data_IF_261513156581
#
_entry.id   IF_261513156581
#
_cell.length_a   1.000
_cell.length_b   1.000
_cell.length_c   1.000
_cell.angle_alpha   90.00
_cell.angle_beta   90.00
_cell.angle_gamma   90.00
#
_symmetry.space_group_name_H-M   'P 1'
#
loop_
_entity.id
_entity.type
_entity.pdbx_description
1 polymer ?
#
# COMPACT_ATOMS: atom_id res chain seq x y z
N UNK A 1 -10.37 -22.60 -21.45
CA UNK A 1 -10.19 -22.45 -20.02
C UNK A 1 -10.65 -21.17 -19.92
N UNK A 2 -11.15 -20.64 -18.35
CA UNK A 2 -12.09 -19.40 -18.47
C UNK A 2 -10.78 -18.48 -17.89
N UNK A 3 -10.87 -17.25 -18.66
CA UNK A 3 -9.62 -16.11 -18.63
C UNK A 3 -10.16 -15.31 -17.06
N UNK A 4 -9.33 -14.70 -16.46
CA UNK A 4 -9.23 -14.37 -15.17
C UNK A 4 -8.06 -13.34 -15.09
N UNK A 5 -8.60 -11.41 -14.97
CA UNK A 5 -7.59 -10.38 -15.36
C UNK A 5 -7.27 -10.06 -13.72
N UNK A 6 -6.47 -10.36 -12.77
CA UNK A 6 -6.35 -10.62 -11.47
C UNK A 6 -5.01 -9.98 -11.42
N UNK A 7 -5.34 -8.52 -10.79
CA UNK A 7 -4.21 -7.72 -11.07
C UNK A 7 -3.45 -7.67 -8.66
N UNK A 8 -2.77 -8.15 -8.50
CA UNK A 8 -2.08 -8.37 -7.06
C UNK A 8 -0.88 -7.44 -6.73
N UNK A 9 -1.16 -6.75 -6.00
CA UNK A 9 -0.26 -5.86 -5.74
C UNK A 9 0.02 -6.27 -4.18
N UNK A 10 1.42 -7.11 -3.93
CA UNK A 10 2.06 -7.44 -2.63
C UNK A 10 3.15 -7.08 -2.16
N UNK A 11 3.42 -6.72 -0.87
CA UNK A 11 4.33 -6.55 -0.05
C UNK A 11 4.76 -7.55 1.14
N UNK A 12 5.61 -8.47 0.58
CA UNK A 12 6.44 -9.28 1.71
C UNK A 12 7.76 -9.64 0.79
N UNK A 13 8.93 -9.93 2.14
CA UNK A 13 10.08 -10.19 1.48
C UNK A 13 10.12 -11.60 1.39
N UNK A 14 10.44 -12.21 0.17
CA UNK A 14 10.70 -13.45 -0.01
C UNK A 14 10.20 -14.58 0.17
N UNK A 15 10.21 -15.56 -0.92
CA UNK A 15 10.80 -16.51 -1.94
C UNK A 15 10.95 -16.36 -3.22
N UNK A 16 11.61 -17.11 -3.96
CA UNK A 16 11.81 -17.25 -5.32
C UNK A 16 11.35 -19.13 -5.69
N UNK A 17 10.59 -19.19 -6.62
CA UNK A 17 10.49 -20.55 -7.22
C UNK A 17 10.53 -20.09 -8.89
N UNK A 18 11.42 -20.68 -9.55
CA UNK A 18 11.01 -19.94 -10.92
C UNK A 18 10.12 -21.49 -12.14
N UNK A 19 9.28 -21.14 -12.88
CA UNK A 19 9.04 -22.01 -13.78
C UNK A 19 8.90 -21.48 -15.10
N UNK A 20 10.10 -22.01 -15.77
CA UNK A 20 9.92 -21.76 -18.00
C UNK A 20 8.21 -22.75 -18.66
N UNK A 21 7.86 -21.71 -18.88
CA UNK A 21 6.69 -22.27 -19.90
C UNK A 21 6.83 -21.81 -21.46
N UNK A 22 6.95 -22.20 -22.53
CA UNK A 22 6.31 -22.38 -23.32
C UNK A 22 5.64 -20.93 -24.05
N UNK A 23 5.96 -20.33 -24.86
CA UNK A 23 4.74 -19.22 -25.77
C UNK A 23 4.14 -20.43 -26.82
N UNK A 24 2.81 -19.70 -26.61
CA UNK A 24 2.21 -19.78 -28.22
C UNK A 24 0.96 -18.93 -28.53
N UNK A 25 1.10 -18.51 -29.87
CA UNK A 25 -0.10 -17.88 -30.13
C UNK A 25 -1.46 -17.11 -30.32
N UNK A 26 -1.58 -16.00 -30.29
CA UNK A 26 -2.90 -15.38 -30.92
C UNK A 26 -4.56 -15.81 -30.19
N UNK A 27 -4.48 -15.15 -29.45
CA UNK A 27 -6.63 -15.02 -29.48
C UNK A 27 -6.87 -13.55 -29.63
N UNK A 28 -7.75 -13.64 -30.43
CA UNK A 28 -8.97 -12.21 -30.80
C UNK A 28 -9.64 -11.81 -29.45
N UNK A 29 -9.72 -10.80 -29.13
CA UNK A 29 -10.47 -10.05 -27.75
C UNK A 29 -11.71 -9.46 -28.69
N UNK A 30 -12.84 -10.17 -28.60
CA UNK A 30 -13.88 -9.73 -28.70
C UNK A 30 -14.54 -8.26 -27.86
N UNK A 31 -15.09 -7.80 -28.51
CA UNK A 31 -15.67 -7.03 -27.61
C UNK A 31 -16.96 -6.48 -27.56
N UNK A 32 -17.64 -6.79 -26.62
CA UNK A 32 -18.74 -6.17 -25.88
C UNK A 32 -19.73 -6.49 -24.94
N UNK A 33 -18.69 -7.45 -23.84
CA UNK A 33 -19.33 -7.47 -22.51
C UNK A 33 -18.94 -6.14 -22.06
N UNK A 34 -19.65 -5.11 -20.89
CA UNK A 34 -18.93 -4.49 -20.14
C UNK A 34 -18.17 -5.00 -19.15
N UNK A 35 -16.78 -5.40 -18.49
CA UNK A 35 -16.56 -5.31 -17.69
C UNK A 35 -16.57 -5.29 -16.38
N UNK A 36 -17.16 -5.81 -15.28
CA UNK A 36 -17.46 -4.93 -14.12
C UNK A 36 -15.98 -4.88 -13.32
N UNK A 37 -15.81 -3.70 -12.48
CA UNK A 37 -14.53 -3.86 -11.57
C UNK A 37 -14.54 -4.21 -10.50
N UNK A 38 -13.78 -4.96 -9.93
CA UNK A 38 -14.06 -5.66 -8.69
C UNK A 38 -12.40 -4.91 -7.78
N UNK A 39 -12.59 -4.33 -6.43
CA UNK A 39 -11.62 -4.49 -5.83
C UNK A 39 -11.53 -5.26 -4.20
N UNK A 40 -10.22 -5.48 -3.54
CA UNK A 40 -10.17 -5.88 -2.48
C UNK A 40 -9.24 -5.25 -1.80
N UNK A 41 -9.41 -4.05 -0.96
CA UNK A 41 -8.39 -3.55 -0.27
C UNK A 41 -8.13 -3.76 1.23
N UNK A 42 -6.54 -4.25 1.64
CA UNK A 42 -6.95 -4.44 2.90
C UNK A 42 -5.47 -3.70 3.74
N UNK A 43 -5.75 -3.36 4.76
CA UNK A 43 -4.93 -2.73 5.86
C UNK A 43 -4.41 -3.94 7.37
N UNK A 44 -3.63 -4.85 6.53
CA UNK A 44 -3.72 -5.68 7.31
C UNK A 44 -2.83 -5.54 8.76
N UNK A 45 -3.08 -4.43 9.27
CA UNK A 45 -2.26 -3.49 10.57
C UNK A 45 -3.14 -2.77 11.49
N UNK A 46 -3.08 -2.35 12.54
CA UNK A 46 -3.64 -1.46 13.81
C UNK A 46 -2.90 -0.73 14.77
N UNK A 47 -3.82 0.16 15.69
CA UNK A 47 -3.31 1.07 16.29
C UNK A 47 -2.76 2.32 15.71
N UNK A 48 -3.00 3.50 15.92
CA UNK A 48 -2.66 4.99 15.23
C UNK A 48 -1.14 5.02 14.94
N UNK A 49 -0.28 4.25 15.43
CA UNK A 49 1.09 4.01 14.75
C UNK A 49 1.21 3.47 12.83
N UNK A 50 -0.26 2.74 12.89
CA UNK A 50 -0.20 2.28 11.55
C UNK A 50 -1.37 3.19 10.92
N UNK A 51 -1.63 4.14 10.99
CA UNK A 51 -2.52 5.30 10.44
C UNK A 51 -2.17 5.15 8.84
N UNK A 52 -1.16 5.11 8.30
CA UNK A 52 -0.56 4.97 7.34
C UNK A 52 -1.35 3.84 6.26
N UNK A 53 -1.36 2.72 6.67
CA UNK A 53 -1.79 1.48 6.21
C UNK A 53 -3.66 1.70 6.13
N UNK A 54 -4.01 2.25 6.72
CA UNK A 54 -5.56 2.85 6.88
C UNK A 54 -6.11 4.01 5.81
N UNK A 55 -5.02 4.85 6.02
CA UNK A 55 -5.52 6.26 5.00
C UNK A 55 -4.49 5.64 3.67
N UNK A 56 -3.98 4.95 3.22
CA UNK A 56 -3.41 4.23 2.40
C UNK A 56 -4.98 3.19 1.66
N UNK A 57 -5.66 2.58 2.39
CA UNK A 57 -6.69 1.61 1.77
C UNK A 57 -7.66 2.44 1.92
N UNK A 58 -8.13 3.89 2.42
CA UNK A 58 -9.26 4.72 2.31
C UNK A 58 -8.77 5.48 0.98
N UNK A 59 -7.86 5.94 0.46
CA UNK A 59 -6.94 6.66 -0.36
C UNK A 59 -7.48 5.95 -1.45
N UNK A 60 -6.92 4.57 -1.93
CA UNK A 60 -7.30 3.55 -2.89
C UNK A 60 -8.94 3.41 -3.18
N UNK A 61 -9.62 3.60 -1.73
CA UNK A 61 -11.00 3.32 -1.79
C UNK A 61 -11.51 4.76 -2.58
N UNK A 62 -11.18 5.91 -2.31
CA UNK A 62 -11.07 7.11 -3.20
C UNK A 62 -11.16 7.62 -4.82
N UNK A 63 -9.64 6.94 -5.00
CA UNK A 63 -9.46 6.60 -6.25
C UNK A 63 -10.66 5.60 -7.25
N UNK A 64 -10.86 4.68 -7.03
CA UNK A 64 -11.84 3.67 -7.22
C UNK A 64 -13.24 4.13 -7.27
N UNK A 65 -13.86 4.89 -6.48
CA UNK A 65 -15.03 5.65 -6.16
C UNK A 65 -14.93 6.72 -7.37
N UNK A 66 -14.37 7.55 -7.30
CA UNK A 66 -13.84 8.55 -8.14
C UNK A 66 -14.23 8.23 -9.62
N UNK A 67 -13.93 6.95 -10.16
CA UNK A 67 -13.65 6.22 -11.55
C UNK A 67 -15.00 5.26 -11.55
N UNK A 68 -15.95 5.68 -10.21
CA UNK A 68 -17.25 5.32 -10.97
C UNK A 68 -17.40 3.71 -10.54
N UNK A 69 -16.30 3.14 -9.83
CA UNK A 69 -16.42 1.50 -9.11
C UNK A 69 -17.41 1.95 -8.01
N UNK A 70 -18.98 0.54 -8.17
CA UNK A 70 -19.61 0.35 -7.64
C UNK A 70 -19.08 0.06 -5.74
N UNK A 71 -19.43 1.13 -4.88
CA UNK A 71 -19.01 -0.05 -3.44
C UNK A 71 -19.56 -0.91 -3.04
N UNK A 72 -20.19 -1.55 -3.84
CA UNK A 72 -20.50 -2.79 -3.96
C UNK A 72 -19.73 -3.93 -4.66
N UNK A 73 -18.91 -3.31 -5.19
CA UNK A 73 -17.92 -4.38 -6.05
C UNK A 73 -16.27 -3.86 -5.02
N UNK A 74 -16.51 -3.12 -3.96
CA UNK A 74 -15.30 -2.83 -3.39
C UNK A 74 -15.65 -3.61 -1.69
N UNK A 75 -14.48 -4.58 -1.88
CA UNK A 75 -14.49 -4.78 -0.36
C UNK A 75 -13.39 -4.67 0.39
N UNK A 76 -13.59 -3.80 1.64
CA UNK A 76 -12.37 -4.01 2.73
C UNK A 76 -12.52 -4.18 3.81
N UNK A 77 -10.85 -4.46 4.20
CA UNK A 77 -10.26 -5.17 5.64
C UNK A 77 -9.52 -4.21 5.97
N UNK A 78 -9.81 -3.48 7.18
CA UNK A 78 -9.30 -2.60 7.94
C UNK A 78 -9.70 -2.84 9.48
N UNK A 79 -8.57 -2.41 10.48
CA UNK A 79 -8.85 -2.41 11.85
C UNK A 79 -9.60 -1.29 12.27
N UNK A 80 -9.81 -0.28 11.46
CA UNK A 80 -10.78 1.20 11.59
C UNK A 80 -10.56 1.61 12.96
N UNK A 81 -9.44 1.62 13.65
CA UNK A 81 -8.87 2.20 14.65
C UNK A 81 -8.15 3.26 14.85
N UNK A 82 -7.58 3.69 13.87
CA UNK A 82 -6.69 4.92 13.52
C UNK A 82 -7.61 6.51 13.55
N UNK A 83 -8.85 6.14 13.07
CA UNK A 83 -9.87 7.61 12.63
C UNK A 83 -9.91 7.97 13.82
N UNK A 84 -10.70 7.33 14.48
CA UNK A 84 -11.31 7.46 16.24
C UNK A 84 -10.32 7.66 17.43
N UNK A 85 -9.17 7.71 17.06
CA UNK A 85 -8.00 6.88 17.93
C UNK A 85 -8.12 8.25 18.98
N UNK A 86 -7.64 7.75 20.41
CA UNK A 86 -7.23 8.97 20.95
C UNK A 86 -6.49 10.01 20.81
N UNK A 87 -5.41 10.01 20.03
CA UNK A 87 -4.26 11.15 19.64
C UNK A 87 -4.00 11.46 18.36
N UNK A 88 -5.72 11.01 17.73
CA UNK A 88 -5.92 11.68 16.56
C UNK A 88 -6.26 13.08 16.71
N UNK A 89 -5.90 14.40 16.13
CA UNK A 89 -6.24 15.16 16.43
C UNK A 89 -7.45 15.63 15.54
N UNK A 90 -7.83 14.89 14.68
CA UNK A 90 -9.03 15.31 13.21
C UNK A 90 -9.78 14.07 13.90
N UNK A 91 -10.44 13.96 14.69
CA UNK A 91 -11.17 13.02 14.93
C UNK A 91 -12.77 12.54 13.80
N UNK A 92 -12.81 11.36 13.40
CA UNK A 92 -13.38 10.90 11.84
C UNK A 92 -12.62 10.92 10.83
N UNK A 93 -11.54 11.54 10.87
CA UNK A 93 -10.45 11.82 9.41
C UNK A 93 -10.03 11.13 9.29
N UNK A 94 -9.07 10.78 8.19
CA UNK A 94 -7.53 10.23 7.63
C UNK A 94 -7.13 10.71 6.31
N UNK A 95 -5.98 11.50 6.50
CA UNK A 95 -4.83 12.32 5.27
C UNK A 95 -3.59 11.29 4.85
N UNK A 96 -3.64 11.09 3.49
CA UNK A 96 -2.38 10.23 3.14
C UNK A 96 -1.70 11.26 2.90
N UNK A 97 -1.23 12.38 2.22
CA UNK A 97 -0.46 13.18 1.85
C UNK A 97 -0.32 14.72 2.34
N UNK A 98 0.48 15.10 3.11
CA UNK A 98 1.04 16.93 3.63
C UNK A 98 0.82 17.67 2.38
N UNK A 99 -0.60 18.39 2.69
CA UNK A 99 -0.79 19.65 2.14
C UNK A 99 -0.35 20.90 2.45
N UNK A 100 1.15 21.24 2.85
CA UNK A 100 1.64 22.82 2.99
C UNK A 100 1.06 22.92 4.39
N UNK A 101 0.52 24.39 4.46
CA UNK A 101 -0.11 24.75 5.68
C UNK A 101 -1.61 24.22 5.90
N UNK A 102 -2.10 23.03 5.35
CA UNK A 102 -3.67 22.33 5.54
C UNK A 102 -3.42 21.29 6.13
N UNK A 103 -3.82 20.47 7.15
CA UNK A 103 -3.94 19.28 7.14
C UNK A 103 -3.90 18.04 6.17
N UNK A 104 -4.84 18.25 4.78
CA UNK A 104 -4.64 17.42 3.67
C UNK A 104 -6.27 17.09 3.45
N UNK A 105 -6.84 16.37 2.35
CA UNK A 105 -7.68 15.88 1.74
C UNK A 105 -8.06 14.59 2.80
N UNK A 106 -9.16 14.83 3.48
CA UNK A 106 -9.65 13.82 3.88
C UNK A 106 -10.03 12.54 3.29
N UNK A 107 -9.46 11.68 3.65
CA UNK A 107 -9.31 10.18 2.41
C UNK A 107 -10.38 9.14 3.23
N UNK A 108 -11.05 9.49 4.43
CA UNK A 108 -11.57 8.54 5.02
C UNK A 108 -13.36 8.81 5.22
N UNK A 109 -14.03 10.04 4.16
CA UNK A 109 -15.04 10.35 3.99
C UNK A 109 -15.64 9.28 2.91
N UNK A 110 -16.51 9.06 3.14
CA UNK A 110 -17.26 7.88 2.71
C UNK A 110 -16.85 6.48 2.34
N UNK A 111 -15.38 6.15 3.16
CA UNK A 111 -14.67 5.02 2.84
C UNK A 111 -15.65 4.39 3.61
N UNK A 112 -16.38 3.04 3.37
CA UNK A 112 -16.61 1.89 3.75
C UNK A 112 -15.93 1.02 4.10
N UNK A 113 -16.18 0.42 5.41
CA UNK A 113 -15.48 -0.74 5.69
C UNK A 113 -16.10 -1.99 6.61
N UNK A 114 -15.72 -2.69 5.52
CA UNK A 114 -16.85 -4.14 4.87
C UNK A 114 -15.96 -5.07 6.55
N UNK A 115 -14.58 -5.55 6.65
CA UNK A 115 -14.40 -6.17 7.83
C UNK A 115 -13.59 -5.14 8.72
N UNK A 116 -13.82 -5.08 9.88
CA UNK A 116 -13.60 -3.82 11.42
C UNK A 116 -13.04 -4.72 12.31
N UNK A 117 -12.04 -4.17 12.89
CA UNK A 117 -11.19 -5.11 14.07
C UNK A 117 -11.14 -6.26 14.18
N UNK A 118 -11.44 -6.99 14.90
CA UNK A 118 -11.25 -8.40 14.88
C UNK A 118 -11.41 -9.38 13.68
N UNK A 119 -12.44 -8.97 12.92
CA UNK A 119 -12.59 -9.59 12.03
C UNK A 119 -11.33 -9.34 10.41
N UNK A 120 -10.60 -8.89 10.60
CA UNK A 120 -9.43 -8.60 10.04
C UNK A 120 -8.47 -9.63 9.76
N UNK A 121 -8.74 -10.92 9.47
CA UNK A 121 -8.21 -12.03 9.60
C UNK A 121 -7.81 -12.84 8.33
N UNK A 122 -7.14 -13.71 8.42
CA UNK A 122 -6.24 -14.60 7.20
C UNK A 122 -7.66 -14.88 6.66
N UNK A 123 -8.55 -16.04 7.29
CA UNK A 123 -9.45 -16.66 7.10
C UNK A 123 -10.42 -15.97 6.26
N UNK A 124 -11.45 -14.43 6.42
CA UNK A 124 -12.18 -13.62 5.99
C UNK A 124 -11.11 -13.03 4.96
N UNK A 125 -9.85 -12.61 4.59
CA UNK A 125 -9.31 -12.60 3.40
C UNK A 125 -9.40 -14.15 3.01
N UNK A 126 -8.80 -14.84 2.90
CA UNK A 126 -9.26 -16.32 2.53
C UNK A 126 -10.38 -16.03 1.86
N UNK A 127 -11.85 -16.35 2.53
CA UNK A 127 -12.99 -16.43 2.16
C UNK A 127 -13.65 -14.83 1.18
N UNK A 128 -13.14 -13.67 1.43
CA UNK A 128 -13.29 -12.51 0.41
C UNK A 128 -12.57 -13.32 -0.71
N UNK A 129 -11.04 -13.53 -1.06
CA UNK A 129 -10.73 -14.00 -2.51
C UNK A 129 -11.09 -14.87 -3.16
N UNK A 130 -11.87 -15.82 -2.42
CA UNK A 130 -12.19 -17.09 -2.88
C UNK A 130 -13.94 -16.98 -3.65
N UNK A 131 -14.76 -16.34 -2.98
CA UNK A 131 -15.94 -15.73 -3.27
C UNK A 131 -16.87 -16.94 -2.38
N UNK A 132 -15.98 -17.46 -1.23
CA UNK A 132 -16.20 -18.09 -0.35
C UNK A 132 -17.08 -17.72 0.72
N UNK A 133 -18.73 -17.73 1.00
CA UNK A 133 -19.49 -16.97 1.98
C UNK A 133 -19.55 -17.78 3.24
N UNK A 134 -18.63 -19.31 3.63
CA UNK A 134 -18.65 -20.28 4.51
C UNK A 134 -17.41 -19.89 5.06
N UNK A 135 -16.70 -19.47 4.54
CA UNK A 135 -15.51 -18.84 5.27
C UNK A 135 -15.49 -17.82 5.58
N UNK A 136 -15.71 -16.51 4.91
CA UNK A 136 -15.91 -15.08 5.55
C UNK A 136 -17.06 -14.50 6.15
N UNK A 137 -17.32 -13.94 6.91
CA UNK A 137 -18.26 -13.30 7.48
C UNK A 137 -19.45 -12.32 7.18
N UNK A 138 -19.02 -11.80 5.54
CA UNK A 138 -19.72 -10.75 5.51
C UNK A 138 -19.50 -10.50 3.64
N UNK A 139 -19.20 -9.49 3.20
CA UNK A 139 -18.90 -9.57 1.17
C UNK A 139 -17.86 -10.44 1.37
N UNK A 140 -18.21 -10.97 -0.16
CA UNK A 140 -17.12 -11.14 -1.04
C UNK A 140 -16.68 -11.45 -2.41
N UNK A 141 -15.76 -11.74 -3.07
CA UNK A 141 -16.01 -11.18 -4.30
C UNK A 141 -16.95 -12.17 -5.04
N UNK A 142 -17.41 -11.59 -6.18
CA UNK A 142 -18.37 -11.96 -6.93
C UNK A 142 -18.46 -12.05 -8.15
N UNK A 143 -16.81 -11.80 -8.78
CA UNK A 143 -16.30 -11.58 -9.91
C UNK A 143 -16.39 -12.77 -10.62
N UNK A 144 -16.60 -12.56 -12.08
CA UNK A 144 -16.84 -13.40 -13.29
C UNK A 144 -15.59 -13.58 -13.87
N UNK A 145 -15.51 -14.76 -14.76
CA UNK A 145 -14.10 -14.11 -16.03
C UNK A 145 -13.83 -13.21 -17.02
N UNK A 146 -15.18 -12.20 -17.23
CA UNK A 146 -15.18 -11.10 -17.70
C UNK A 146 -14.92 -10.24 -16.83
N UNK A 147 -14.73 -9.98 -15.43
CA UNK A 147 -14.20 -8.98 -14.35
C UNK A 147 -13.43 -8.85 -14.27
N UNK A 148 -12.77 -7.25 -14.18
CA UNK A 148 -11.05 -6.87 -13.46
C UNK A 148 -11.25 -6.88 -11.88
N UNK A 149 -10.04 -7.42 -11.37
CA UNK A 149 -10.16 -7.89 -9.80
C UNK A 149 -8.68 -7.20 -9.45
N UNK A 150 -8.55 -5.49 -8.75
CA UNK A 150 -7.42 -5.39 -8.30
C UNK A 150 -7.39 -5.69 -6.66
N UNK A 151 -6.18 -5.91 -6.08
CA UNK A 151 -6.08 -6.40 -4.74
C UNK A 151 -4.57 -5.56 -4.10
N UNK A 152 -5.16 -4.88 -3.07
CA UNK A 152 -3.95 -4.18 -2.77
C UNK A 152 -4.49 -4.53 -0.98
N UNK A 153 -2.51 -4.60 -1.05
CA UNK A 153 -2.29 -4.64 0.87
C UNK A 153 -1.33 -3.89 1.71
N UNK A 154 -1.79 -3.28 2.23
CA UNK A 154 -0.82 -2.36 3.64
C UNK A 154 -0.68 -3.06 4.70
N UNK A 155 0.34 -3.53 4.79
CA UNK A 155 0.48 -3.68 6.16
C UNK A 155 2.08 -3.33 7.33
N UNK A 156 2.77 -3.88 8.43
CA UNK A 156 3.89 -3.35 8.82
C UNK A 156 4.26 -4.86 9.02
N UNK A 157 5.70 -4.99 8.81
CA UNK A 157 6.66 -6.14 9.50
C UNK A 157 7.43 -5.42 10.64
N UNK A 158 7.56 -6.07 11.83
CA UNK A 158 8.07 -5.53 12.96
C UNK A 158 7.22 -4.37 13.71
N UNK A 159 7.50 -4.05 15.04
CA UNK A 159 6.58 -4.31 15.53
C UNK A 159 6.86 -2.07 16.49
N UNK A 160 5.86 -1.64 16.90
CA UNK A 160 6.16 -0.09 17.57
C UNK A 160 5.87 1.09 17.45
N UNK A 161 7.17 2.26 18.24
CA UNK A 161 5.53 3.46 18.08
C UNK A 161 5.43 4.79 18.77
N UNK A 162 4.77 5.66 18.34
CA UNK A 162 4.81 7.23 18.11
C UNK A 162 5.48 8.40 17.92
N UNK A 163 5.44 9.40 17.10
CA UNK A 163 3.95 9.63 15.99
C UNK A 163 4.16 9.31 14.61
N UNK A 164 2.87 9.89 13.64
CA UNK A 164 2.72 9.08 12.36
C UNK A 164 2.93 9.33 11.48
N UNK A 165 3.69 8.39 10.39
CA UNK A 165 3.60 8.93 8.94
C UNK A 165 2.03 8.26 8.04
N UNK A 166 2.01 9.44 7.01
CA UNK A 166 0.60 9.34 6.57
C UNK A 166 0.36 8.57 5.55
N UNK A 167 1.36 7.87 4.81
CA UNK A 167 1.26 6.59 4.08
C UNK A 167 2.74 6.09 3.43
N UNK A 168 2.69 5.22 3.30
CA UNK A 168 3.81 3.84 2.90
C UNK A 168 4.33 4.78 1.72
N UNK A 169 5.55 5.06 0.91
CA UNK A 169 6.18 5.29 0.10
C UNK A 169 5.78 4.73 -1.54
N UNK A 170 5.75 3.72 -1.28
CA UNK A 170 5.14 2.75 -2.59
C UNK A 170 3.70 3.27 -2.68
N UNK A 171 2.68 3.43 -1.76
CA UNK A 171 1.56 3.13 -1.94
C UNK A 171 1.16 4.93 -2.80
N UNK A 172 1.51 6.03 -1.65
CA UNK A 172 1.45 6.73 -2.04
C UNK A 172 2.00 8.01 -3.23
N UNK A 173 2.85 6.98 -3.91
CA UNK A 173 3.93 7.00 -5.42
C UNK A 173 3.10 6.95 -6.25
N UNK A 174 2.20 4.99 -6.61
CA UNK A 174 1.31 4.68 -7.46
C UNK A 174 -0.28 5.62 -7.19
N UNK A 175 -0.46 6.46 -6.21
CA UNK A 175 -2.02 6.55 -5.84
C UNK A 175 -2.08 7.88 -6.40
N UNK A 176 -0.75 8.61 -6.10
CA UNK A 176 -0.35 10.10 -6.12
C UNK A 176 0.09 10.28 -8.09
N UNK A 177 0.11 9.16 -8.77
CA UNK A 177 -0.23 9.46 -9.95
C UNK A 177 -1.42 8.84 -10.32
N UNK A 178 -2.29 8.13 -10.05
CA UNK A 178 -3.78 7.86 -10.51
C UNK A 178 -4.41 9.22 -10.27
N UNK A 179 -4.49 9.57 -9.28
CA UNK A 179 -5.07 10.94 -8.89
C UNK A 179 -4.77 11.82 -10.26
N UNK A 180 -3.37 12.11 -10.59
CA UNK A 180 -3.35 12.53 -11.89
C UNK A 180 -3.86 12.21 -12.66
N UNK A 181 -3.31 11.12 -13.18
CA UNK A 181 -3.98 10.19 -14.58
C UNK A 181 -5.65 10.66 -14.85
N UNK A 182 -6.32 10.11 -13.65
CA UNK A 182 -7.69 10.83 -13.52
C UNK A 182 -8.16 11.84 -13.68
N UNK A 183 -7.29 12.80 -13.26
CA UNK A 183 -7.67 14.45 -12.90
C UNK A 183 -7.26 14.80 -14.37
N UNK A 184 -6.65 14.66 -15.39
CA UNK A 184 -5.91 14.98 -16.58
C UNK A 184 -6.66 14.11 -17.55
N UNK A 185 -7.51 12.63 -17.49
CA UNK A 185 -7.43 11.72 -18.49
C UNK A 185 -5.94 11.25 -19.31
N UNK A 186 -4.79 11.56 -19.25
CA UNK A 186 -3.91 10.61 -19.51
C UNK A 186 -3.87 9.21 -18.71
N UNK A 187 -3.72 8.49 -20.07
CA UNK A 187 -3.32 6.73 -19.45
C UNK A 187 -1.70 6.46 -19.38
N UNK A 188 -1.39 5.12 -19.28
CA UNK A 188 -0.37 4.54 -19.24
C UNK A 188 -0.43 2.83 -18.85
N UNK A 189 0.12 2.08 -19.44
CA UNK A 189 0.12 0.77 -19.24
C UNK A 189 0.89 0.64 -17.72
N UNK A 190 0.47 -1.09 -17.14
CA UNK A 190 0.65 -1.29 -15.95
C UNK A 190 2.03 -0.92 -16.16
N UNK A 191 3.17 -1.47 -17.21
CA UNK A 191 4.37 -1.43 -17.12
C UNK A 191 4.99 -0.04 -16.50
N UNK A 192 4.45 1.25 -17.25
CA UNK A 192 4.83 2.54 -17.26
C UNK A 192 4.48 3.07 -16.05
N UNK A 193 3.42 2.34 -14.97
CA UNK A 193 3.29 2.62 -13.95
C UNK A 193 4.05 2.18 -13.11
N UNK A 194 4.56 0.68 -13.25
CA UNK A 194 5.84 -0.05 -12.65
C UNK A 194 7.31 0.33 -12.25
N UNK A 195 7.24 0.61 -13.50
CA UNK A 195 8.87 1.53 -14.34
C UNK A 195 8.69 3.20 -13.40
N UNK A 196 7.92 3.93 -12.95
CA UNK A 196 7.48 5.00 -12.21
C UNK A 196 7.40 4.64 -11.10
N UNK A 197 6.68 3.82 -10.62
CA UNK A 197 6.60 3.45 -9.08
C UNK A 197 7.98 3.24 -8.04
N UNK A 198 9.32 1.92 -9.40
CA UNK A 198 10.09 1.55 -8.62
C UNK A 198 11.31 2.71 -9.14
N UNK A 199 11.26 3.77 -10.04
CA UNK A 199 11.86 4.47 -9.96
C UNK A 199 12.03 5.48 -8.73
N UNK A 200 10.68 5.81 -8.44
CA UNK A 200 10.70 6.74 -7.28
C UNK A 200 11.02 6.65 -6.21
N UNK A 201 10.51 5.25 -6.40
CA UNK A 201 10.41 4.07 -4.41
C UNK A 201 12.07 3.79 -4.23
N UNK A 202 13.08 3.63 -5.04
CA UNK A 202 14.04 2.72 -5.07
C UNK A 202 15.10 4.08 -4.76
N UNK A 203 15.00 5.42 -4.69
CA UNK A 203 15.67 6.54 -4.64
C UNK A 203 16.54 6.91 -3.86
N UNK A 204 16.51 6.24 -2.71
CA UNK A 204 17.56 6.04 -1.24
C UNK A 204 18.86 4.99 -0.82
N UNK A 205 19.57 5.31 -1.87
CA UNK A 205 20.67 4.64 -1.44
C UNK A 205 20.62 2.67 -1.45
N UNK A 206 20.12 1.92 -2.41
CA UNK A 206 20.58 0.62 -2.63
C UNK A 206 19.99 -0.25 -2.10
N UNK A 207 19.11 -0.94 -2.75
CA UNK A 207 18.39 -2.42 -2.91
C UNK A 207 16.92 -2.11 -2.17
N UNK A 208 16.11 -1.38 -2.28
CA UNK A 208 14.38 -1.24 -2.55
C UNK A 208 14.85 -2.82 -3.78
N UNK A 209 14.59 -4.05 -3.35
CA UNK A 209 14.26 -4.95 -4.14
C UNK A 209 12.53 -5.20 -4.25
N UNK A 210 11.95 -4.14 -5.45
CA UNK A 210 10.26 -4.67 -5.90
C UNK A 210 10.45 -6.38 -6.35
N UNK A 211 10.34 -7.22 -5.42
CA UNK A 211 10.32 -8.54 -6.00
C UNK A 211 8.91 -8.57 -5.81
N UNK A 212 8.41 -8.35 -7.64
CA UNK A 212 6.97 -7.49 -7.79
C UNK A 212 6.52 -7.85 -9.44
N UNK A 213 7.59 -8.64 -10.26
CA UNK A 213 7.11 -8.94 -11.70
C UNK A 213 7.20 -10.05 -11.94
N UNK A 214 6.91 -11.28 -10.75
CA UNK A 214 6.30 -12.27 -11.11
C UNK A 214 4.58 -12.16 -10.85
N UNK A 215 4.70 -11.83 -11.97
CA UNK A 215 3.11 -12.44 -12.26
C UNK A 215 2.66 -13.37 -11.88
N UNK A 216 1.79 -13.49 -11.83
CA UNK A 216 1.19 -14.84 -10.82
C UNK A 216 1.12 -16.18 -12.11
N UNK A 217 2.18 -16.88 -11.86
CA UNK A 217 2.04 -18.28 -12.95
C UNK A 217 0.43 -18.42 -13.73
N UNK A 218 -0.21 -17.45 -14.57
CA UNK A 218 -1.46 -18.17 -15.15
C UNK A 218 -2.38 -16.27 -15.11
N UNK A 219 -1.75 -15.45 -14.53
CA UNK A 219 -2.43 -14.05 -14.80
C UNK A 219 -1.78 -13.43 -16.19
N UNK A 220 -3.55 -13.57 -17.03
CA UNK A 220 -3.56 -13.02 -18.38
C UNK A 220 -3.50 -11.66 -18.35
N UNK A 221 -2.84 -10.77 -17.76
CA UNK A 221 -2.80 -9.21 -17.35
C UNK A 221 -1.34 -8.64 -18.01
N UNK A 222 -1.63 -8.78 -19.26
CA UNK A 222 0.08 -8.28 -20.23
C UNK A 222 0.40 -6.96 -19.64
N UNK A 223 1.80 -6.67 -19.74
CA UNK A 223 2.40 -5.22 -19.44
C UNK A 223 1.41 -4.15 -20.49
N UNK A 224 1.19 -4.68 -21.35
CA UNK A 224 0.25 -3.88 -22.52
C UNK A 224 -1.41 -3.28 -21.65
N UNK A 225 -1.84 -3.77 -20.73
CA UNK A 225 -2.86 -3.18 -20.15
C UNK A 225 -2.97 -1.88 -19.90
N UNK A 226 -3.80 -1.12 -19.52
CA UNK A 226 -3.89 0.17 -19.20
C UNK A 226 -4.40 -0.04 -17.88
N UNK A 227 -3.39 0.55 -16.54
CA UNK A 227 -3.46 0.34 -15.05
C UNK A 227 -4.72 1.11 -15.19
N UNK A 228 -5.18 1.99 -15.44
CA UNK A 228 -6.46 2.47 -15.04
C UNK A 228 -7.71 1.69 -15.50
N UNK A 229 -7.73 0.77 -16.00
CA UNK A 229 -8.63 -0.71 -16.44
C UNK A 229 -8.93 -1.12 -15.09
N UNK A 230 -7.83 -1.56 -14.53
CA UNK A 230 -8.15 -2.23 -13.56
C UNK A 230 -9.19 -1.17 -11.84
N UNK A 231 -9.07 -0.03 -12.45
CA UNK A 231 -9.62 1.01 -11.72
C UNK A 231 -11.14 1.55 -11.99
N UNK A 232 -11.65 1.07 -13.20
CA UNK A 232 -12.57 1.70 -13.69
C UNK A 232 -12.71 3.06 -14.29
N UNK A 233 -11.27 3.23 -14.83
CA UNK A 233 -10.76 4.82 -15.07
C UNK A 233 -11.42 4.91 -16.59
N UNK A 234 -12.43 6.22 -17.31
CA UNK A 234 -13.04 6.06 -18.08
C UNK A 234 -11.69 6.35 -19.73
N UNK A 235 -11.85 6.10 -21.08
CA UNK A 235 -11.37 5.86 -21.75
C UNK A 235 -11.10 7.52 -22.02
N UNK A 236 -9.30 7.99 -22.39
CA UNK A 236 -9.31 9.85 -22.72
C UNK A 236 -10.12 9.92 -23.77
N UNK A 237 -10.89 11.65 -23.04
CA UNK A 237 -11.33 12.36 -24.35
C UNK A 237 -10.28 13.43 -24.30
N UNK A 238 -9.49 13.78 -24.55
CA UNK A 238 -7.80 14.79 -24.09
C UNK A 238 -7.97 15.96 -24.29
N UNK A 239 -7.02 16.16 -23.38
CA UNK A 239 -6.08 17.71 -23.48
C UNK A 239 -4.83 17.38 -22.73
N UNK A 240 -3.82 18.45 -23.11
CA UNK A 240 -2.69 18.42 -22.35
C UNK A 240 -2.58 19.51 -21.78
N UNK A 241 -1.61 19.41 -20.18
CA UNK A 241 -1.66 20.34 -19.42
C UNK A 241 0.06 19.80 -18.63
N UNK A 242 0.98 19.74 -19.37
CA UNK A 242 2.30 18.98 -19.02
C UNK A 242 3.13 19.73 -18.15
N UNK A 243 3.46 20.96 -17.69
CA UNK A 243 4.38 22.32 -17.53
C UNK A 243 3.57 21.86 -16.00
N UNK A 244 2.46 22.44 -15.39
CA UNK A 244 2.30 22.68 -14.44
C UNK A 244 2.03 21.16 -13.58
N UNK A 245 1.99 20.51 -14.35
CA UNK A 245 2.20 18.61 -13.55
C UNK A 245 3.19 18.14 -13.11
N UNK A 246 4.40 18.47 -14.17
CA UNK A 246 5.45 18.39 -14.09
C UNK A 246 6.11 18.77 -12.74
N UNK A 247 5.84 20.42 -12.69
CA UNK A 247 6.49 21.31 -11.09
C UNK A 247 5.62 20.62 -9.93
N UNK A 248 3.98 20.01 -10.10
CA UNK A 248 3.37 19.94 -8.63
C UNK A 248 4.32 18.14 -8.41
N UNK A 249 4.65 16.97 -9.71
CA UNK A 249 5.80 16.37 -9.33
C UNK A 249 6.94 16.15 -8.86
N UNK A 250 7.41 16.88 -9.19
CA UNK A 250 8.32 17.18 -8.48
C UNK A 250 9.20 17.69 -7.24
N UNK A 251 7.78 18.86 -7.53
CA UNK A 251 7.75 19.29 -5.43
C UNK A 251 7.17 18.39 -4.67
N UNK A 252 6.47 17.45 -5.11
CA UNK A 252 5.56 16.17 -4.10
C UNK A 252 6.80 14.94 -4.17
N UNK A 253 7.89 15.11 -5.06
CA UNK A 253 8.88 14.43 -5.02
C UNK A 253 9.83 14.83 -3.96
N UNK A 254 10.64 15.93 -4.35
CA UNK A 254 11.51 16.94 -3.29
C UNK A 254 10.99 16.54 -1.58
N UNK A 255 9.89 16.41 -1.18
CA UNK A 255 8.85 16.39 -0.20
C UNK A 255 8.89 14.84 0.25
N UNK A 256 8.74 13.76 -0.41
CA UNK A 256 9.05 12.92 -0.52
C UNK A 256 10.61 12.22 -0.28
N UNK A 257 11.40 12.74 -0.81
CA UNK A 257 12.80 12.80 -0.33
C UNK A 257 13.61 12.99 0.57
N UNK A 258 12.63 14.55 1.14
CA UNK A 258 13.48 14.38 2.43
C UNK A 258 12.74 13.44 4.11
N UNK A 259 10.99 13.51 3.73
CA UNK A 259 10.12 12.59 4.43
C UNK A 259 9.99 11.08 4.59
N UNK A 260 10.69 10.87 3.82
CA UNK A 260 10.53 9.36 4.03
C UNK A 260 11.54 8.66 4.83
N UNK A 261 10.90 7.46 5.40
CA UNK A 261 11.63 6.85 6.54
C UNK A 261 11.59 5.38 6.26
N UNK A 262 12.13 4.29 6.61
CA UNK A 262 12.25 2.84 6.36
C UNK A 262 11.03 2.24 7.56
N UNK A 263 9.94 1.65 7.19
CA UNK A 263 9.28 1.23 7.92
C UNK A 263 9.83 0.69 9.44
N UNK A 264 10.61 -0.09 9.62
CA UNK A 264 11.15 -0.44 11.02
C UNK A 264 11.66 0.70 11.55
N UNK A 265 12.24 1.92 11.20
CA UNK A 265 12.65 3.25 11.56
C UNK A 265 11.88 3.68 12.14
N UNK A 266 10.82 3.56 11.81
CA UNK A 266 9.21 4.40 12.35
C UNK A 266 9.30 4.69 13.26
N UNK A 267 9.10 3.55 14.52
CA UNK A 267 9.43 3.77 15.71
C UNK A 267 10.87 4.89 16.32
N UNK A 268 11.99 4.90 15.63
CA UNK A 268 13.20 5.14 16.49
C UNK A 268 13.19 7.03 16.00
N UNK A 269 11.90 7.19 14.59
CA UNK A 269 12.42 8.61 14.28
C UNK A 269 10.97 9.14 15.15
N UNK A 270 10.06 8.63 14.96
CA UNK A 270 8.99 9.31 15.73
C UNK A 270 9.37 9.46 17.40
N UNK A 271 10.00 8.99 18.04
CA UNK A 271 10.69 9.04 19.35
C UNK A 271 11.49 10.31 19.42
N UNK A 272 12.57 10.66 18.32
CA UNK A 272 13.64 11.04 18.39
C UNK A 272 13.25 12.62 18.06
N UNK A 273 11.64 12.45 17.25
CA UNK A 273 10.95 13.87 16.86
C UNK A 273 10.64 14.40 18.29
N UNK A 274 9.79 13.68 18.91
CA UNK A 274 8.88 14.05 20.20
C UNK A 274 10.03 14.36 21.17
N UNK A 275 11.51 13.72 21.42
CA UNK A 275 12.04 14.47 22.34
C UNK A 275 12.88 15.86 21.56
N UNK A 276 12.86 16.37 20.34
CA UNK A 276 13.25 17.58 19.67
C UNK A 276 12.31 18.43 19.80
N UNK A 277 11.14 18.31 20.03
CA UNK A 277 10.12 19.49 20.38
C UNK A 277 9.94 19.82 21.60
N UNK A 278 10.56 18.99 22.65
CA UNK A 278 10.33 19.05 23.96
C UNK A 278 11.85 20.05 24.47
N UNK A 279 13.28 19.66 23.56
CA UNK A 279 14.48 20.48 23.69
C UNK A 279 13.78 22.10 24.58
N UNK A 280 14.94 22.76 25.02
CA UNK A 280 15.10 23.94 25.62
C UNK A 280 13.17 24.41 26.03
N UNK A 281 12.67 23.48 26.83
CA UNK A 281 11.41 23.96 27.83
C UNK A 281 11.93 23.31 29.22
N UNK A 282 12.46 24.37 30.32
CA UNK A 282 12.98 24.01 31.29
C UNK A 282 11.66 22.82 32.32
N UNK A 283 10.09 23.42 31.92
CA UNK A 283 9.65 22.35 32.56
C UNK A 283 8.89 21.15 32.42
N UNK A 284 9.82 20.71 31.23
CA UNK A 284 9.73 19.56 31.35
C UNK A 284 10.88 18.23 30.96
N UNK A 285 11.65 18.72 31.42
CA UNK A 285 12.80 17.88 31.96
C UNK A 285 12.68 16.34 31.96
N UNK A 286 11.75 16.36 33.07
CA UNK A 286 11.28 15.09 33.28
C UNK A 286 10.71 14.21 32.28
N UNK A 287 9.93 14.93 31.47
CA UNK A 287 9.24 14.14 29.80
C UNK A 287 10.32 13.90 28.99
N UNK A 288 11.11 14.95 28.62
CA UNK A 288 12.27 14.37 28.20
C UNK A 288 13.23 13.35 28.42
N UNK A 289 13.46 13.48 29.84
CA UNK A 289 14.10 12.35 30.24
C UNK A 289 13.18 10.76 30.05
N UNK A 290 12.17 10.56 30.29
CA UNK A 290 11.10 9.69 30.14
C UNK A 290 11.05 9.22 28.43
N UNK A 291 11.52 10.35 27.47
CA UNK A 291 11.23 9.74 26.14
C UNK A 291 12.45 9.38 25.54
N UNK A 292 13.47 10.13 26.26
CA UNK A 292 15.00 9.50 25.91
C UNK A 292 15.31 8.09 26.06
N UNK A 293 14.70 7.46 27.72
CA UNK A 293 14.36 6.32 28.03
C UNK A 293 13.57 5.20 27.16
N UNK A 294 12.53 5.51 26.58
CA UNK A 294 11.97 4.95 25.50
C UNK A 294 12.15 4.65 24.10
N UNK A 295 13.66 6.03 23.83
CA UNK A 295 14.12 6.12 22.75
C UNK A 295 15.31 4.72 22.95
N UNK A 296 16.13 4.56 24.07
CA UNK A 296 16.48 4.14 23.95
C UNK A 296 16.38 2.72 23.85
N UNK A 297 15.27 2.07 24.69
CA UNK A 297 14.51 0.62 24.48
C UNK A 297 13.96 0.51 23.36
N UNK A 298 13.83 1.27 22.32
CA UNK A 298 13.42 0.96 21.31
C UNK A 298 14.45 0.64 20.51
N UNK A 299 15.82 1.23 20.95
CA UNK A 299 16.78 1.26 20.18
C UNK A 299 17.67 -0.13 19.93
N UNK A 300 17.33 -0.56 21.46
CA UNK A 300 17.62 -2.11 22.15
C UNK A 300 16.95 -3.12 21.73
N UNK A 301 16.03 -2.89 21.50
CA UNK A 301 14.76 -4.03 20.79
C UNK A 301 15.16 -4.74 20.01
N UNK A 302 15.02 -2.99 18.53
CA UNK A 302 15.90 -2.93 17.21
C UNK A 302 16.85 -3.77 17.15
N UNK A 303 17.92 -3.70 17.51
CA UNK A 303 19.41 -4.27 17.80
C UNK A 303 18.81 -5.60 17.91
N UNK A 304 17.95 -5.84 18.85
CA UNK A 304 17.56 -7.80 18.94
C UNK A 304 17.29 -8.49 18.14
N UNK A 305 16.52 -7.57 17.08
CA UNK A 305 15.46 -7.95 16.34
C UNK A 305 16.40 -8.41 14.83
N UNK A 306 17.36 -7.01 14.89
CA UNK A 306 17.99 -7.79 14.05
C UNK A 306 19.22 -8.88 14.16
N UNK A 307 19.54 -8.86 15.30
CA UNK A 307 20.25 -9.95 15.52
C UNK A 307 19.98 -11.31 15.38
N UNK A 308 18.61 -11.64 15.78
CA UNK A 308 17.77 -12.46 15.27
C UNK A 308 17.50 -12.83 13.89
N UNK A 309 17.48 -11.52 13.45
CA UNK A 309 17.29 -11.91 11.38
C UNK A 309 18.95 -12.53 11.02
N UNK A 310 20.10 -11.93 11.67
CA UNK A 310 21.17 -12.27 11.12
C UNK A 310 21.48 -14.02 11.17
N UNK A 311 20.80 -14.47 12.09
CA UNK A 311 20.93 -15.64 13.20
C UNK A 311 19.95 -16.91 11.91
N UNK A 312 18.98 -16.42 11.78
CA UNK A 312 17.73 -16.78 10.81
C UNK A 312 18.41 -16.61 9.47
N UNK A 313 18.98 -15.94 9.06
CA UNK A 313 19.40 -15.95 7.86
C UNK A 313 21.15 -16.83 7.40
N UNK A 314 21.91 -16.83 8.70
CA UNK A 314 22.93 -17.90 8.39
C UNK A 314 21.86 -19.26 8.26
N UNK A 315 21.26 -19.14 9.69
CA UNK A 315 20.46 -20.74 9.39
C UNK A 315 20.05 -21.02 8.13
N UNK A 316 19.36 -20.21 7.20
CA UNK A 316 18.95 -20.71 6.38
C UNK A 316 19.61 -20.68 4.58
N UNK A 317 20.99 -20.21 5.40
CA UNK A 317 21.90 -20.06 4.37
C UNK A 317 22.36 -21.44 4.16
N UNK A 318 23.08 -21.85 5.31
CA UNK A 318 23.17 -23.91 5.91
C UNK A 318 22.41 -24.81 5.46
N UNK A 319 20.90 -24.33 5.33
CA UNK A 319 20.56 -25.40 4.91
C UNK A 319 19.79 -25.27 3.64
N UNK A 320 20.52 -24.31 2.89
CA UNK A 320 20.26 -24.06 1.42
C UNK A 320 21.53 -24.60 1.01
N UNK A 321 22.71 -24.42 1.73
CA UNK A 321 24.05 -25.60 1.14
C UNK A 321 24.44 -26.72 1.08
N UNK A 322 23.52 -26.93 2.32
CA UNK A 322 23.19 -28.13 2.47
C UNK A 322 22.46 -29.08 1.46
N UNK A 323 21.05 -28.29 0.85
CA UNK A 323 20.24 -29.03 0.35
C UNK A 323 20.91 -29.17 -1.59
N UNK A 324 22.07 -28.36 -1.57
CA UNK A 324 22.82 -28.87 -2.85
C UNK A 324 24.07 -29.20 -3.00
N UNK A 325 24.53 -30.32 -1.74
CA UNK A 325 25.32 -31.07 -1.72
C UNK A 325 25.25 -32.50 -1.61
#
# INVERSE_FOLDING_TARGET
MARHYTLIMLFSAILSIGYSLSQDKNVSVDNDIPANHWAVLIAGSNTYKNYRHQADLCHAYQILRGNGVPKEHIITLSYNDAVNHRYNPFKGQLFNKPTGDRPGVDVYEGCEIDYSGEAVTVKNVQGVLTGDKSLASGKVLESTENDYVFINFHAMVANVSFRVCLGDLFSVNWMENEDFLSATGYNETLEQQYDLVKKETTFRNGKFKLIGSDYAPGSEATVEHVFGEFFGRPKPQGMTVEEEVAREKERLRAIKQVSSVPSRMIPIHMKYSELREEEGKPSNYRRQLEVAKELLQTVEESIREIEEMMDRNEHLRLERDLAHS
#
